data_IF_655294643962
#
_entry.id   IF_655294643962
#
_cell.length_a   1.000
_cell.length_b   1.000
_cell.length_c   1.000
_cell.angle_alpha   90.00
_cell.angle_beta   90.00
_cell.angle_gamma   90.00
#
_symmetry.space_group_name_H-M   'P 1'
#
loop_
_entity.id
_entity.type
_entity.pdbx_description
1 polymer ?
#
# COMPACT_ATOMS: atom_id res chain seq x y z
N UNK A 1 -24.18 18.89 -0.39
CA UNK A 1 -23.20 18.47 -1.55
C UNK A 1 -24.48 17.56 -2.33
N UNK A 2 -24.66 17.71 -3.33
CA UNK A 2 -25.60 16.61 -4.40
C UNK A 2 -24.30 15.65 -5.12
N UNK A 3 -25.02 14.34 -4.65
CA UNK A 3 -23.96 13.28 -5.38
C UNK A 3 -24.34 13.19 -6.79
N UNK A 4 -23.64 13.44 -7.60
CA UNK A 4 -23.68 12.76 -9.29
C UNK A 4 -23.89 11.11 -9.66
N UNK A 5 -25.16 11.42 -10.57
CA UNK A 5 -25.19 9.80 -11.39
C UNK A 5 -24.38 8.90 -12.00
N UNK A 6 -23.11 9.62 -12.08
CA UNK A 6 -21.87 9.10 -12.00
C UNK A 6 -21.34 8.36 -10.84
N UNK A 7 -21.26 9.04 -9.72
CA UNK A 7 -20.66 8.47 -8.34
C UNK A 7 -20.91 7.31 -7.72
N UNK A 8 -23.08 7.35 -8.38
CA UNK A 8 -23.58 6.26 -7.56
C UNK A 8 -23.38 5.00 -8.46
N UNK A 9 -23.10 5.29 -9.59
CA UNK A 9 -22.69 3.87 -10.85
C UNK A 9 -21.27 3.64 -10.68
N UNK A 10 -20.25 4.40 -10.19
CA UNK A 10 -19.00 3.86 -9.55
C UNK A 10 -19.32 3.00 -8.27
N UNK A 11 -19.93 3.57 -7.46
CA UNK A 11 -19.70 2.95 -6.11
C UNK A 11 -20.33 1.53 -6.13
N UNK A 12 -21.57 1.38 -6.82
CA UNK A 12 -22.22 0.08 -7.23
C UNK A 12 -21.65 -1.02 -7.86
N UNK A 13 -20.44 -0.67 -9.30
CA UNK A 13 -19.50 -1.42 -9.61
C UNK A 13 -18.28 -1.82 -8.50
N UNK A 14 -17.81 -1.02 -7.50
CA UNK A 14 -17.17 -1.29 -6.36
C UNK A 14 -17.56 -2.51 -5.60
N UNK A 15 -18.75 -2.32 -5.28
CA UNK A 15 -19.75 -3.08 -4.33
C UNK A 15 -19.62 -4.19 -5.00
N UNK A 16 -20.20 -4.45 -6.50
CA UNK A 16 -20.32 -5.48 -6.87
C UNK A 16 -18.76 -6.49 -7.08
N UNK A 17 -17.93 -5.53 -7.50
CA UNK A 17 -16.77 -6.72 -7.43
C UNK A 17 -16.45 -7.38 -6.29
N UNK A 18 -16.65 -6.97 -4.70
CA UNK A 18 -16.52 -6.84 -3.15
C UNK A 18 -17.33 -7.97 -2.94
N UNK A 19 -18.48 -8.89 -3.57
CA UNK A 19 -19.35 -10.07 -3.30
C UNK A 19 -19.13 -11.49 -3.58
N UNK A 20 -18.05 -11.59 -4.54
CA UNK A 20 -17.51 -12.74 -5.76
C UNK A 20 -16.65 -13.36 -5.03
N UNK A 21 -15.85 -13.38 -4.05
CA UNK A 21 -14.49 -14.05 -3.62
C UNK A 21 -14.86 -14.34 -2.25
N UNK A 22 -15.85 -15.20 -2.00
CA UNK A 22 -15.66 -15.69 -0.74
C UNK A 22 -15.57 -17.42 -1.09
N UNK A 23 -14.09 -17.66 -0.47
CA UNK A 23 -14.21 -19.15 0.32
C UNK A 23 -12.68 -19.25 -0.13
N UNK A 24 -12.20 -19.63 1.55
CA UNK A 24 -10.61 -20.84 1.38
C UNK A 24 -9.46 -20.19 2.19
N UNK A 25 -9.34 -20.70 3.08
CA UNK A 25 -7.77 -20.74 3.36
C UNK A 25 -7.24 -19.88 4.60
N UNK A 26 -7.13 -20.19 5.78
CA UNK A 26 -5.93 -19.44 7.20
C UNK A 26 -4.79 -19.86 6.38
N UNK A 27 -3.40 -19.38 6.17
CA UNK A 27 -2.38 -19.71 5.86
C UNK A 27 -1.78 -19.12 7.39
N UNK A 28 -0.67 -20.08 7.85
CA UNK A 28 -0.33 -20.32 9.47
C UNK A 28 1.29 -19.46 9.45
N UNK A 29 2.00 -18.97 8.45
CA UNK A 29 2.91 -18.91 8.29
C UNK A 29 3.02 -17.13 8.70
N UNK A 30 3.64 -16.90 9.63
CA UNK A 30 4.26 -15.75 10.73
C UNK A 30 5.57 -15.16 10.03
N UNK A 31 5.15 -14.54 8.69
CA UNK A 31 6.31 -13.44 8.14
C UNK A 31 6.49 -12.60 8.62
N UNK A 32 7.58 -12.64 9.42
CA UNK A 32 7.72 -11.36 9.80
C UNK A 32 8.34 -10.20 9.07
N UNK A 33 7.14 -9.44 9.22
CA UNK A 33 7.52 -8.62 8.28
C UNK A 33 8.79 -7.43 8.71
N UNK A 34 9.42 -6.89 7.07
CA UNK A 34 10.37 -6.63 7.29
C UNK A 34 10.35 -4.93 6.81
N UNK A 35 11.55 -3.59 7.05
CA UNK A 35 11.05 -2.58 6.64
C UNK A 35 11.57 -2.49 4.88
N UNK A 36 11.49 -1.88 4.47
CA UNK A 36 12.17 -2.09 2.66
C UNK A 36 12.70 -0.69 3.08
N UNK A 37 14.65 -1.44 2.30
CA UNK A 37 15.59 -0.78 2.27
C UNK A 37 15.66 0.84 1.56
N UNK A 38 15.77 1.56 1.58
CA UNK A 38 15.72 3.23 0.94
C UNK A 38 16.64 3.11 -0.73
N UNK A 39 17.83 1.59 -0.34
CA UNK A 39 18.45 1.81 -1.84
C UNK A 39 17.67 0.27 -2.77
N UNK A 40 16.77 -0.36 -2.14
CA UNK A 40 15.99 -1.01 -2.80
C UNK A 40 14.87 -0.22 -3.51
N UNK A 41 14.36 0.64 -2.42
CA UNK A 41 13.13 1.58 -3.48
C UNK A 41 14.04 2.55 -4.46
N UNK A 42 15.13 3.12 -4.68
CA UNK A 42 15.82 3.96 -5.73
C UNK A 42 16.29 2.54 -6.89
N UNK A 43 16.31 1.60 -6.62
CA UNK A 43 16.89 0.48 -7.26
C UNK A 43 15.80 0.29 -8.77
N UNK A 44 14.44 0.37 -7.79
CA UNK A 44 13.32 0.33 -8.72
C UNK A 44 12.32 1.51 -9.43
N UNK A 45 12.60 2.57 -8.07
CA UNK A 45 11.71 3.79 -9.08
C UNK A 45 13.04 5.26 -9.52
N UNK A 46 13.92 4.90 -9.14
CA UNK A 46 15.21 5.71 -9.58
C UNK A 46 14.94 6.54 -8.17
N UNK A 47 15.91 7.78 -8.55
CA UNK A 47 16.84 8.84 -7.20
C UNK A 47 16.77 8.03 -5.96
N UNK A 48 17.65 8.76 -5.34
CA UNK A 48 17.87 8.75 -4.11
C UNK A 48 16.66 8.96 -3.11
N UNK A 49 15.91 8.14 -2.16
CA UNK A 49 15.42 7.82 -1.12
C UNK A 49 15.37 7.93 -0.01
N UNK A 50 14.84 9.25 1.36
CA UNK A 50 14.98 9.16 2.32
C UNK A 50 13.75 8.32 2.99
N UNK A 51 14.06 7.72 4.23
CA UNK A 51 12.71 7.42 5.22
C UNK A 51 12.52 9.11 6.26
N UNK A 52 11.29 9.24 5.54
CA UNK A 52 10.60 10.12 7.10
C UNK A 52 10.34 10.01 8.32
N UNK A 53 9.56 8.07 7.73
CA UNK A 53 8.62 8.08 9.30
C UNK A 53 8.41 6.36 8.81
N UNK A 54 8.54 5.84 9.84
CA UNK A 54 8.62 4.18 9.38
C UNK A 54 7.67 3.27 10.95
N UNK A 55 7.28 2.45 10.36
CA UNK A 55 6.26 1.69 11.18
C UNK A 55 6.53 0.27 11.28
N UNK A 56 6.96 -0.39 12.52
CA UNK A 56 6.43 -2.12 11.82
C UNK A 56 6.13 -2.63 13.41
N UNK A 57 4.42 -3.36 12.85
CA UNK A 57 4.14 -4.16 14.20
C UNK A 57 2.63 -4.06 13.91
N UNK A 58 1.66 -4.67 15.16
CA UNK A 58 0.22 -4.86 14.71
C UNK A 58 -0.40 -3.38 14.52
N UNK A 59 -1.55 -3.30 13.21
CA UNK A 59 -2.25 -1.92 13.38
C UNK A 59 -2.91 -1.58 14.43
N UNK A 60 -3.28 -2.18 15.44
CA UNK A 60 -4.13 -1.94 16.78
C UNK A 60 -3.21 -0.89 17.01
N UNK A 61 -2.11 -0.94 17.51
CA UNK A 61 -0.87 -0.83 18.42
C UNK A 61 -0.70 0.69 17.59
N UNK A 62 -0.46 1.08 16.39
CA UNK A 62 -0.05 2.13 16.28
C UNK A 62 -0.76 3.06 16.20
N UNK A 63 0.29 4.22 16.38
CA UNK A 63 0.19 5.93 16.94
C UNK A 63 -0.61 6.27 15.74
N UNK A 64 -0.42 5.84 14.55
CA UNK A 64 -0.90 6.69 13.10
C UNK A 64 -2.61 5.93 13.50
N UNK A 65 -3.44 6.32 13.05
CA UNK A 65 -4.87 6.43 13.54
C UNK A 65 -5.62 5.88 12.03
N UNK A 66 -5.02 6.30 10.77
CA UNK A 66 -4.93 5.47 9.36
C UNK A 66 -4.79 4.05 9.52
N UNK A 67 -3.41 3.37 10.16
CA UNK A 67 -3.18 2.10 10.19
C UNK A 67 -3.90 1.37 11.41
N UNK A 68 -4.68 1.73 11.95
CA UNK A 68 -5.66 1.21 13.09
C UNK A 68 -6.53 0.44 12.57
N UNK A 69 -6.93 0.87 11.11
CA UNK A 69 -8.04 -0.04 10.27
C UNK A 69 -7.07 -1.53 10.08
N UNK A 70 -6.23 -1.83 10.24
CA UNK A 70 -5.60 -3.10 10.01
C UNK A 70 -6.04 -4.02 11.24
N UNK A 71 -5.93 -3.27 12.12
CA UNK A 71 -6.25 -4.15 13.20
C UNK A 71 -5.11 -5.21 13.71
N UNK A 72 -5.67 -6.23 14.28
CA UNK A 72 -4.66 -7.27 14.49
C UNK A 72 -3.62 -7.82 13.64
N UNK A 73 -3.76 -7.46 12.20
CA UNK A 73 -2.60 -7.43 10.83
C UNK A 73 -1.42 -6.81 11.62
N UNK A 74 0.19 -7.74 11.33
CA UNK A 74 1.18 -6.77 11.75
C UNK A 74 1.19 -6.25 10.00
N UNK A 75 2.06 -5.13 10.20
CA UNK A 75 2.10 -4.17 9.20
C UNK A 75 3.48 -3.09 9.25
N UNK A 76 3.79 -2.80 8.00
CA UNK A 76 5.06 -2.53 7.94
C UNK A 76 4.50 -1.09 7.07
N UNK A 77 4.90 -0.02 7.31
CA UNK A 77 4.03 1.54 7.03
C UNK A 77 5.73 2.45 7.00
N UNK A 78 6.07 2.84 6.08
CA UNK A 78 7.09 3.33 5.15
C UNK A 78 6.39 4.98 4.53
N UNK A 79 6.98 6.16 4.98
CA UNK A 79 6.76 7.12 3.94
C UNK A 79 8.06 8.03 3.87
N UNK A 80 8.75 7.52 2.69
CA UNK A 80 10.21 8.22 1.87
C UNK A 80 9.43 9.48 1.19
N UNK A 81 10.68 10.19 1.11
CA UNK A 81 11.21 11.86 0.21
C UNK A 81 12.14 11.82 -0.28
N UNK A 82 12.39 12.00 -1.76
CA UNK A 82 13.27 12.05 -2.47
C UNK A 82 13.73 13.84 -2.53
N UNK A 83 15.00 14.01 -3.08
CA UNK A 83 15.68 15.43 -3.30
C UNK A 83 14.58 16.45 -3.89
N UNK A 84 13.88 16.03 -4.61
CA UNK A 84 13.09 16.64 -5.69
C UNK A 84 11.65 16.57 -4.63
N UNK A 85 11.35 16.70 -3.41
CA UNK A 85 9.98 16.75 -2.63
C UNK A 85 9.12 15.57 -2.96
N UNK A 86 9.51 14.86 -3.86
CA UNK A 86 8.32 13.62 -4.11
C UNK A 86 8.49 12.75 -3.00
N UNK A 87 7.06 12.23 -2.96
CA UNK A 87 6.89 11.43 -1.47
C UNK A 87 6.07 9.88 -1.86
N UNK A 88 6.72 8.97 -1.23
CA UNK A 88 6.41 7.41 -1.48
C UNK A 88 5.66 6.91 -0.30
N UNK A 89 4.73 6.43 -0.29
CA UNK A 89 4.01 5.44 0.78
C UNK A 89 3.57 4.24 0.82
N UNK A 90 4.81 3.42 1.30
CA UNK A 90 4.80 2.17 1.38
C UNK A 90 3.60 1.54 2.73
N UNK A 91 2.56 0.85 2.20
CA UNK A 91 1.88 -0.12 3.18
C UNK A 91 1.73 -1.43 3.30
N UNK A 92 2.31 -2.68 3.98
CA UNK A 92 2.53 -3.66 3.73
C UNK A 92 1.84 -4.46 5.01
N UNK A 93 0.69 -4.87 4.73
CA UNK A 93 0.00 -5.79 5.94
C UNK A 93 -0.16 -7.41 5.56
N UNK A 94 0.25 -8.07 6.87
CA UNK A 94 -0.03 -9.52 6.50
C UNK A 94 -0.41 -10.26 8.35
N UNK A 95 -1.03 -11.13 8.42
CA UNK A 95 -2.14 -11.66 7.49
C UNK A 95 -3.33 -10.76 7.32
N UNK A 96 -3.42 -9.87 6.21
CA UNK A 96 -4.67 -9.25 5.83
C UNK A 96 -6.12 -9.43 5.09
N UNK A 97 -6.93 -9.57 5.62
CA UNK A 97 -7.99 -10.43 4.59
C UNK A 97 -9.16 -9.15 4.76
N UNK A 98 -8.81 -7.66 4.85
CA UNK A 98 -9.95 -6.82 4.89
C UNK A 98 -9.43 -5.88 3.37
N UNK A 99 -10.12 -5.56 2.69
CA UNK A 99 -10.38 -4.33 1.90
C UNK A 99 -9.66 -3.08 2.33
N UNK A 100 -8.30 -2.55 2.56
CA UNK A 100 -8.55 -1.06 2.82
C UNK A 100 -8.28 -0.11 1.46
N UNK A 101 -8.63 0.68 1.67
CA UNK A 101 -8.55 1.96 0.96
C UNK A 101 -8.39 2.96 1.51
N UNK A 102 -6.74 3.43 1.01
CA UNK A 102 -6.33 5.05 1.58
C UNK A 102 -5.95 5.58 0.46
N UNK A 103 -7.10 6.79 0.64
CA UNK A 103 -7.30 7.72 -0.10
C UNK A 103 -5.94 8.85 0.06
N UNK A 104 -5.23 9.38 -0.54
CA UNK A 104 -4.18 10.32 -0.65
C UNK A 104 -4.41 11.14 -1.74
N UNK A 105 -4.26 12.15 -1.26
CA UNK A 105 -4.93 13.62 -2.50
C UNK A 105 -3.33 13.90 -3.31
N UNK A 106 -3.95 14.09 -4.59
CA UNK A 106 -2.19 15.04 -5.39
C UNK A 106 -2.00 14.15 -6.35
N UNK A 107 -1.18 14.22 -7.64
CA UNK A 107 -0.82 13.13 -8.84
C UNK A 107 -0.32 11.81 -8.01
N UNK A 108 -1.42 10.92 -8.04
CA UNK A 108 -0.92 10.02 -6.97
C UNK A 108 -0.87 8.56 -7.92
N UNK A 109 0.10 8.51 -8.20
CA UNK A 109 0.14 6.23 -8.51
C UNK A 109 -0.41 5.61 -7.16
N UNK A 110 -1.57 5.34 -7.34
CA UNK A 110 -2.25 4.16 -6.51
C UNK A 110 -1.60 2.37 -6.73
N UNK A 111 -0.68 1.82 -6.48
CA UNK A 111 -0.98 0.36 -6.95
C UNK A 111 -1.28 -0.47 -5.58
N UNK A 112 -2.46 -1.32 -5.89
CA UNK A 112 -2.74 -2.43 -4.88
C UNK A 112 -2.39 -3.91 -5.36
N UNK A 113 -2.00 -4.31 -4.50
CA UNK A 113 -2.11 -5.93 -5.07
C UNK A 113 -1.87 -6.91 -3.90
N UNK A 114 -2.62 -8.27 -4.25
CA UNK A 114 -3.04 -9.33 -2.99
C UNK A 114 -2.10 -10.56 -3.24
N UNK A 115 -1.58 -11.04 -2.71
CA UNK A 115 -0.77 -12.52 -2.68
C UNK A 115 -1.14 -13.51 -1.63
N UNK A 116 -1.69 -14.09 -1.76
CA UNK A 116 -2.27 -14.97 -0.47
C UNK A 116 -2.88 -14.12 0.73
N UNK A 117 -2.85 -14.01 1.72
CA UNK A 117 -3.25 -13.37 2.75
C UNK A 117 -2.27 -12.11 3.14
N UNK A 118 -1.44 -11.43 2.05
CA UNK A 118 -0.55 -10.49 2.23
C UNK A 118 -1.28 -8.98 1.33
N UNK A 119 -1.60 -7.84 1.80
CA UNK A 119 -2.15 -6.83 0.60
C UNK A 119 -1.36 -5.74 1.18
N UNK A 120 -0.62 -5.12 0.14
CA UNK A 120 0.26 -4.24 -0.10
C UNK A 120 -0.53 -3.32 -1.02
N UNK A 121 0.28 -1.83 -0.56
CA UNK A 121 -0.42 -0.76 -1.15
C UNK A 121 1.34 0.64 -1.17
N UNK A 122 1.14 0.33 -2.21
CA UNK A 122 2.13 1.96 -2.56
C UNK A 122 1.38 2.84 -3.25
N UNK A 123 1.77 4.60 -2.86
CA UNK A 123 1.09 5.51 -3.46
C UNK A 123 2.30 6.35 -3.14
N UNK A 124 2.39 6.78 -4.20
CA UNK A 124 3.94 7.79 -5.11
C UNK A 124 2.94 9.19 -5.07
N UNK A 125 3.26 9.95 -4.89
CA UNK A 125 2.87 11.57 -5.01
C UNK A 125 4.47 12.53 -5.39
N UNK A 126 3.85 12.56 -7.07
CA UNK A 126 4.94 13.40 -8.02
C UNK A 126 5.31 14.63 -7.79
N UNK A 127 6.16 15.56 -7.68
CA UNK A 127 6.03 16.97 -8.25
C UNK A 127 6.63 17.32 -9.50
N UNK A 128 7.70 16.18 -9.96
CA UNK A 128 8.82 16.50 -10.83
C UNK A 128 8.96 15.26 -11.58
N UNK A 129 8.74 14.04 -11.52
CA UNK A 129 9.21 13.39 -12.36
C UNK A 129 7.64 12.22 -12.31
N UNK A 130 7.12 11.80 -13.75
CA UNK A 130 6.12 10.84 -13.21
C UNK A 130 6.95 9.11 -12.95
N UNK A 131 6.78 8.69 -11.75
CA UNK A 131 7.00 7.12 -12.04
C UNK A 131 6.11 6.24 -12.61
N UNK A 132 6.49 5.10 -13.57
CA UNK A 132 5.94 4.36 -14.32
C UNK A 132 5.21 3.42 -13.38
N UNK A 133 4.18 2.95 -13.54
CA UNK A 133 3.43 1.98 -13.01
C UNK A 133 4.02 0.75 -13.57
N UNK A 134 4.60 0.24 -14.22
CA UNK A 134 5.47 -0.82 -14.53
C UNK A 134 6.70 -0.56 -13.49
N UNK A 135 7.02 0.76 -13.11
CA UNK A 135 8.58 0.50 -12.17
C UNK A 135 7.84 0.17 -10.69
N UNK A 136 6.43 0.46 -10.49
CA UNK A 136 5.86 -0.15 -8.94
C UNK A 136 5.42 -0.98 -8.70
N UNK A 137 5.01 -2.11 -10.00
CA UNK A 137 4.80 -3.32 -10.39
C UNK A 137 6.32 -4.06 -9.83
N UNK A 138 7.32 -3.63 -10.42
CA UNK A 138 8.42 -4.43 -9.96
C UNK A 138 8.71 -4.20 -8.62
N UNK A 139 8.59 -3.19 -8.32
CA UNK A 139 9.14 -2.78 -6.63
C UNK A 139 8.45 -3.56 -5.36
N UNK A 140 6.87 -3.85 -6.20
CA UNK A 140 5.51 -4.44 -5.73
C UNK A 140 6.14 -5.71 -5.11
N UNK A 141 6.51 -6.87 -6.82
CA UNK A 141 6.61 -7.89 -6.72
C UNK A 141 8.22 -8.06 -6.12
N UNK A 142 8.99 -7.18 -6.01
CA UNK A 142 10.20 -7.49 -5.33
C UNK A 142 9.29 -7.80 -3.49
N UNK A 143 8.71 -6.53 -3.02
CA UNK A 143 8.19 -6.75 -1.54
C UNK A 143 7.76 -7.94 -1.27
N UNK A 144 6.68 -8.46 -2.41
CA UNK A 144 6.41 -9.64 -1.81
C UNK A 144 7.44 -10.86 -2.56
N UNK A 145 7.99 -10.67 -2.92
CA UNK A 145 9.46 -11.82 -3.32
C UNK A 145 10.69 -12.21 -1.99
N UNK A 146 10.93 -10.97 -1.59
CA UNK A 146 11.77 -11.05 -0.29
C UNK A 146 11.16 -11.67 0.91
N UNK A 147 9.93 -12.49 1.13
CA UNK A 147 9.67 -12.72 2.10
C UNK A 147 8.77 -14.33 1.95
#
# INVERSE_FOLDING_TARGET
MKITIGEIIAILLILAGLSLGFLSATPTTSTHLSLISPSSVSKYLGNSWTINYEYVGSGYYSKIPQLQVYKNAELVYENLTDSSGDQLIIIYAYPYHGTSALYVHGYTVLFTTNKGNGYLMISYIGNSTSVSVTQIEALANYIFNVE
#
